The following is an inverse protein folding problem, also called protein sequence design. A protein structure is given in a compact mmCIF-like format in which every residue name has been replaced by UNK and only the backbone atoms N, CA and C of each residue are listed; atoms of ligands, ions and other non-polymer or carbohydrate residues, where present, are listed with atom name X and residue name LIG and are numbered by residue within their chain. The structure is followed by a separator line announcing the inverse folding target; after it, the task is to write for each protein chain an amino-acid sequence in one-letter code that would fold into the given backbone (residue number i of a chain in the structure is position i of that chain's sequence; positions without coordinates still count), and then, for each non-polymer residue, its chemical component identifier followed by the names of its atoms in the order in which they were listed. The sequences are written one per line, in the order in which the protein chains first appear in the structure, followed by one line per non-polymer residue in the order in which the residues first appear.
data_IF_765236094131
#
_entry.id   IF_765236094131
#
_cell.length_a   1.000
_cell.length_b   1.000
_cell.length_c   1.000
_cell.angle_alpha   90.00
_cell.angle_beta   90.00
_cell.angle_gamma   90.00
#
_symmetry.space_group_name_H-M   'P 1'
#
loop_
_entity.id
_entity.type
_entity.pdbx_description
1 polymer ?
#
# COMPACT_ATOMS: atom_id res chain seq x y z
N UNK A 1 -13.42 10.57 -37.11
CA UNK A 1 -13.74 9.07 -35.98
C UNK A 1 -14.78 8.29 -37.25
N UNK A 2 -14.56 7.46 -37.16
CA UNK A 2 -15.39 6.15 -38.11
C UNK A 2 -16.87 5.47 -36.78
N UNK A 3 -17.98 5.85 -37.76
CA UNK A 3 -19.28 5.38 -36.43
C UNK A 3 -19.39 3.98 -36.98
N UNK A 4 -20.12 3.11 -35.88
CA UNK A 4 -20.26 1.83 -35.88
C UNK A 4 -21.97 2.20 -36.99
N UNK A 5 -21.59 0.85 -37.99
CA UNK A 5 -22.43 0.52 -38.92
C UNK A 5 -23.52 -0.51 -39.23
N UNK A 6 -24.44 -0.37 -39.27
CA UNK A 6 -25.34 -1.27 -39.76
C UNK A 6 -24.79 -2.65 -40.07
N UNK A 7 -24.26 -2.59 -41.54
CA UNK A 7 -23.14 -4.08 -41.70
C UNK A 7 -22.56 -4.45 -41.12
N UNK A 8 -21.82 -3.29 -40.00
CA UNK A 8 -21.05 -4.17 -38.87
C UNK A 8 -21.31 -4.57 -38.26
N UNK A 9 -22.86 -4.31 -37.62
CA UNK A 9 -23.47 -4.87 -36.90
C UNK A 9 -24.07 -6.53 -37.28
N UNK A 10 -24.58 -6.19 -38.29
CA UNK A 10 -25.12 -7.45 -38.74
C UNK A 10 -24.30 -8.66 -39.41
N UNK A 11 -23.20 -8.32 -39.73
CA UNK A 11 -21.37 -9.06 -39.35
C UNK A 11 -21.30 -9.64 -38.44
N UNK A 12 -21.38 -8.71 -37.16
CA UNK A 12 -20.50 -9.33 -35.85
C UNK A 12 -22.41 -10.12 -34.64
N UNK A 13 -23.03 -9.99 -35.70
CA UNK A 13 -24.17 -11.04 -35.15
C UNK A 13 -24.48 -11.95 -35.86
N UNK A 14 -24.21 -12.50 -37.10
CA UNK A 14 -23.98 -13.31 -37.65
C UNK A 14 -22.73 -14.33 -37.16
N UNK A 15 -21.52 -13.50 -36.82
CA UNK A 15 -20.26 -14.28 -36.35
C UNK A 15 -21.06 -14.43 -34.99
N UNK A 16 -21.49 -13.92 -34.06
CA UNK A 16 -21.88 -14.42 -32.65
C UNK A 16 -23.08 -15.28 -32.43
N UNK A 17 -23.81 -15.47 -33.70
CA UNK A 17 -25.08 -16.62 -33.97
C UNK A 17 -24.10 -18.41 -34.57
N UNK A 18 -23.08 -17.77 -35.06
CA UNK A 18 -22.14 -19.27 -36.12
C UNK A 18 -21.66 -19.75 -34.90
N UNK A 19 -21.48 -19.02 -33.12
CA UNK A 19 -20.54 -19.43 -32.26
C UNK A 19 -21.04 -20.22 -31.55
N UNK A 20 -20.80 -21.65 -31.25
CA UNK A 20 -21.17 -22.56 -30.34
C UNK A 20 -20.68 -21.99 -28.93
N UNK A 21 -19.18 -21.76 -28.88
CA UNK A 21 -18.30 -21.28 -27.52
C UNK A 21 -18.96 -20.40 -26.94
N UNK A 22 -19.31 -19.00 -27.83
CA UNK A 22 -20.08 -17.66 -27.17
C UNK A 22 -21.86 -17.75 -26.71
N UNK A 23 -22.04 -19.23 -27.63
CA UNK A 23 -23.77 -19.76 -27.05
C UNK A 23 -23.26 -20.63 -25.44
N UNK A 24 -22.10 -20.84 -25.22
CA UNK A 24 -22.19 -21.92 -23.99
C UNK A 24 -21.53 -20.92 -23.12
N UNK A 25 -21.04 -19.91 -23.37
CA UNK A 25 -20.20 -18.51 -22.91
C UNK A 25 -21.64 -17.59 -22.27
N UNK A 26 -22.54 -17.47 -22.76
CA UNK A 26 -23.97 -16.67 -22.51
C UNK A 26 -24.66 -17.48 -21.70
N UNK A 27 -24.86 -18.81 -22.35
CA UNK A 27 -25.69 -19.92 -21.05
C UNK A 27 -24.70 -19.74 -19.39
N UNK A 28 -23.82 -19.75 -18.93
CA UNK A 28 -22.84 -19.78 -18.13
C UNK A 28 -23.08 -18.13 -17.68
N UNK A 29 -22.72 -17.62 -18.43
CA UNK A 29 -22.74 -15.94 -17.58
C UNK A 29 -24.32 -15.35 -17.24
N UNK A 30 -25.20 -16.04 -17.43
CA UNK A 30 -26.46 -15.58 -17.60
C UNK A 30 -27.11 -15.89 -16.08
N UNK A 31 -26.06 -16.26 -15.40
CA UNK A 31 -26.95 -16.40 -13.95
C UNK A 31 -25.68 -16.67 -12.95
N UNK A 32 -24.37 -16.45 -13.51
CA UNK A 32 -22.98 -16.67 -12.98
C UNK A 32 -22.15 -15.68 -12.93
N UNK A 33 -21.36 -14.88 -11.65
CA UNK A 33 -20.26 -14.03 -11.75
C UNK A 33 -18.84 -14.78 -12.72
N UNK A 34 -18.75 -13.69 -13.16
CA UNK A 34 -17.66 -13.84 -15.04
C UNK A 34 -16.09 -14.63 -14.35
N UNK A 35 -15.83 -14.01 -13.70
CA UNK A 35 -14.65 -14.47 -12.89
C UNK A 35 -14.66 -15.95 -12.06
N UNK A 36 -15.99 -16.03 -11.36
CA UNK A 36 -16.43 -17.79 -11.08
C UNK A 36 -16.45 -18.52 -12.39
N UNK A 37 -17.10 -18.13 -13.39
CA UNK A 37 -17.02 -18.90 -14.82
C UNK A 37 -15.29 -19.23 -15.60
N UNK A 38 -14.49 -18.20 -15.44
CA UNK A 38 -13.43 -18.34 -16.14
C UNK A 38 -12.27 -18.71 -15.07
N UNK A 39 -12.68 -18.92 -13.58
CA UNK A 39 -11.92 -19.76 -12.56
C UNK A 39 -11.20 -21.46 -12.94
N UNK A 40 -10.04 -22.02 -12.33
CA UNK A 40 -9.91 -22.74 -12.84
C UNK A 40 -9.27 -23.75 -11.81
N UNK A 41 -9.89 -24.26 -11.25
CA UNK A 41 -9.66 -25.21 -10.10
C UNK A 41 -8.35 -26.12 -10.14
N UNK A 42 -7.99 -26.50 -11.19
CA UNK A 42 -6.62 -27.05 -11.87
C UNK A 42 -5.20 -25.87 -11.62
N UNK A 43 -5.63 -24.84 -11.88
CA UNK A 43 -4.68 -23.63 -11.82
C UNK A 43 -4.19 -23.73 -10.12
N UNK A 44 -5.34 -23.26 -9.40
CA UNK A 44 -5.50 -22.96 -8.59
C UNK A 44 -5.17 -24.33 -7.46
N UNK A 45 -5.04 -25.42 -7.61
CA UNK A 45 -4.61 -26.62 -7.28
C UNK A 45 -3.17 -26.51 -7.21
N UNK A 46 -2.36 -25.78 -7.77
CA UNK A 46 -1.12 -26.23 -8.13
C UNK A 46 -0.28 -24.99 -7.08
N UNK A 47 -1.33 -23.69 -7.08
CA UNK A 47 -0.57 -22.87 -5.40
C UNK A 47 -0.84 -23.11 -3.79
N UNK A 48 0.23 -24.34 -3.93
CA UNK A 48 -0.08 -24.73 -2.25
C UNK A 48 0.72 -23.99 -1.14
N UNK A 49 0.14 -23.74 0.05
CA UNK A 49 0.73 -23.10 1.26
C UNK A 49 2.10 -24.02 1.38
N UNK A 50 2.72 -24.02 0.74
CA UNK A 50 4.01 -25.06 1.33
C UNK A 50 5.49 -24.25 0.92
N UNK A 51 6.66 -24.43 1.29
CA UNK A 51 7.40 -23.50 0.88
C UNK A 51 8.87 -23.39 1.36
N UNK A 52 9.85 -23.16 0.34
CA UNK A 52 11.17 -23.86 0.60
C UNK A 52 11.93 -23.04 1.36
N UNK A 53 11.73 -21.77 1.71
CA UNK A 53 11.72 -20.24 2.33
C UNK A 53 10.69 -19.96 2.77
N UNK A 54 10.99 -20.11 4.48
CA UNK A 54 9.31 -19.72 5.12
C UNK A 54 9.56 -18.97 6.58
N UNK A 55 9.69 -17.84 7.14
CA UNK A 55 9.78 -16.87 8.10
C UNK A 55 8.24 -17.00 8.80
N UNK A 56 8.75 -17.80 9.92
CA UNK A 56 7.05 -17.74 10.97
C UNK A 56 7.15 -16.88 11.38
N UNK A 57 5.73 -16.32 11.18
CA UNK A 57 5.39 -14.73 11.72
C UNK A 57 4.24 -15.05 13.10
N UNK A 58 3.45 -14.00 13.66
CA UNK A 58 2.51 -14.18 14.39
C UNK A 58 1.13 -14.27 13.84
N UNK A 59 -0.17 -13.93 14.50
CA UNK A 59 -0.92 -14.49 13.70
C UNK A 59 -1.48 -13.11 13.05
N UNK A 60 -1.85 -13.29 12.24
CA UNK A 60 -2.77 -12.31 11.18
C UNK A 60 -3.58 -11.31 11.56
N UNK A 61 -3.16 -9.87 10.94
CA UNK A 61 -3.81 -9.07 11.41
C UNK A 61 -5.26 -8.35 10.65
N UNK A 62 -6.48 -7.65 10.84
CA UNK A 62 -7.46 -7.60 10.31
C UNK A 62 -7.79 -5.85 10.29
N UNK A 63 -7.26 -4.78 8.90
CA UNK A 63 -7.84 -3.63 8.57
C UNK A 63 -9.05 -3.30 8.77
N UNK A 64 -9.89 -4.34 8.85
CA UNK A 64 -11.26 -3.59 8.54
C UNK A 64 -12.01 -2.87 7.19
N UNK A 65 -12.70 -2.57 7.37
CA UNK A 65 -13.11 -1.31 6.05
C UNK A 65 -12.57 0.26 6.00
N UNK A 66 -10.93 -0.14 6.21
CA UNK A 66 -10.19 1.02 5.96
C UNK A 66 -8.95 0.74 5.05
N UNK A 67 -8.81 1.63 4.26
CA UNK A 67 -7.54 1.77 3.49
C UNK A 67 -5.62 1.66 3.85
N UNK A 68 -5.94 1.10 5.57
CA UNK A 68 -4.70 1.64 5.59
C UNK A 68 -3.87 0.17 5.82
N UNK A 69 -3.70 -0.42 4.64
CA UNK A 69 -3.00 -2.04 4.83
C UNK A 69 -1.43 -1.36 4.70
N UNK A 70 -1.00 -0.83 4.01
CA UNK A 70 0.53 -0.11 4.01
C UNK A 70 0.86 -0.09 5.46
N UNK A 71 -0.23 1.11 6.14
CA UNK A 71 0.19 0.74 7.95
C UNK A 71 0.30 -0.69 8.51
N UNK A 72 -0.79 -1.73 8.31
CA UNK A 72 -0.55 -2.88 8.70
C UNK A 72 0.47 -3.65 8.56
N UNK A 73 1.03 -3.71 7.16
CA UNK A 73 1.81 -4.23 6.76
C UNK A 73 3.07 -3.73 7.08
N UNK A 74 3.36 -2.65 7.34
CA UNK A 74 4.94 -1.78 8.01
C UNK A 74 5.03 -2.34 9.65
N UNK A 75 3.70 -2.30 10.43
CA UNK A 75 3.45 -2.53 11.77
C UNK A 75 3.83 -4.23 11.78
N UNK A 76 3.52 -5.06 11.08
CA UNK A 76 3.58 -6.36 11.08
C UNK A 76 5.03 -6.50 10.67
N UNK A 77 5.81 -5.49 9.60
CA UNK A 77 7.29 -6.26 9.76
C UNK A 77 8.32 -5.40 11.46
N UNK A 78 7.45 -4.52 12.03
CA UNK A 78 8.05 -4.09 13.12
C UNK A 78 7.77 -5.15 14.03
N UNK A 79 6.22 -5.95 14.63
CA UNK A 79 6.21 -6.39 15.42
C UNK A 79 6.67 -7.62 15.66
N UNK A 80 7.31 -8.52 14.24
CA UNK A 80 8.15 -9.60 14.36
C UNK A 80 9.88 -9.66 15.16
N UNK A 81 10.00 -8.28 14.54
CA UNK A 81 11.11 -8.07 15.24
C UNK A 81 11.34 -7.97 16.78
N UNK A 82 10.22 -7.13 17.01
CA UNK A 82 9.94 -6.84 19.09
C UNK A 82 9.67 -8.03 19.35
N UNK A 83 8.40 -8.76 18.81
CA UNK A 83 8.23 -10.21 19.58
C UNK A 83 9.23 -11.15 19.58
N UNK A 84 10.36 -11.25 18.91
CA UNK A 84 11.48 -11.80 18.71
C UNK A 84 12.18 -11.63 19.16
N UNK A 85 12.74 -10.37 19.60
CA UNK A 85 13.71 -9.46 20.55
C UNK A 85 13.30 -9.49 22.09
N UNK A 86 11.84 -9.76 22.18
CA UNK A 86 10.95 -9.81 23.57
C UNK A 86 10.33 -11.19 24.07
N UNK A 87 10.67 -12.28 22.82
CA UNK A 87 10.17 -13.71 23.18
C UNK A 87 8.76 -13.61 23.46
N UNK A 88 7.78 -12.74 22.29
CA UNK A 88 6.37 -13.01 22.82
C UNK A 88 5.74 -14.06 21.86
N UNK A 89 4.50 -14.47 22.13
CA UNK A 89 4.02 -15.30 21.58
C UNK A 89 2.90 -14.54 20.76
N UNK A 90 2.69 -13.18 21.21
CA UNK A 90 1.36 -12.62 20.48
C UNK A 90 1.57 -11.09 20.38
N UNK A 91 1.75 -10.14 20.17
CA UNK A 91 2.12 -8.77 20.16
C UNK A 91 1.52 -8.28 18.90
N UNK A 92 0.83 -6.75 19.04
CA UNK A 92 0.70 -5.75 17.95
C UNK A 92 1.07 -4.62 18.03
N UNK A 93 1.53 -4.06 17.46
CA UNK A 93 1.48 -2.48 17.02
C UNK A 93 0.17 -1.61 17.15
N UNK A 94 -0.31 -0.40 17.48
CA UNK A 94 -1.37 -0.20 16.92
C UNK A 94 -1.20 0.82 16.01
N UNK A 95 -2.08 0.19 14.91
CA UNK A 95 -2.25 1.02 13.04
C UNK A 95 -3.04 2.46 13.56
N UNK A 96 -3.96 2.06 14.69
CA UNK A 96 -5.17 3.62 15.15
C UNK A 96 -4.34 5.00 14.92
N UNK A 97 -2.95 4.61 16.09
CA UNK A 97 -1.83 5.56 16.77
C UNK A 97 -1.15 6.11 15.44
N UNK A 98 -1.06 5.36 14.61
CA UNK A 98 -0.52 6.19 13.45
C UNK A 98 -0.96 6.74 12.67
N UNK A 99 -2.32 5.81 12.61
CA UNK A 99 -3.20 6.26 11.32
C UNK A 99 -3.60 7.76 11.77
N UNK A 100 -3.84 8.68 13.43
CA UNK A 100 -4.33 9.34 13.71
C UNK A 100 -3.61 10.69 13.09
N UNK A 101 -1.98 10.23 13.22
CA UNK A 101 -0.99 11.14 13.01
C UNK A 101 -0.49 11.34 11.32
N UNK A 102 -0.86 10.06 10.69
CA UNK A 102 -0.97 9.84 9.32
C UNK A 102 -1.99 11.45 8.89
N UNK A 103 -3.10 10.91 9.39
CA UNK A 103 -4.30 12.11 9.01
C UNK A 103 -4.44 13.38 9.50
N UNK A 104 -3.85 13.71 10.47
CA UNK A 104 -3.53 15.10 10.69
C UNK A 104 -2.27 15.99 10.14
N UNK A 105 -1.27 14.94 9.79
CA UNK A 105 0.00 15.28 8.89
C UNK A 105 -0.56 15.64 7.48
N UNK A 106 -1.09 15.10 6.68
CA UNK A 106 -2.04 15.30 5.65
C UNK A 106 -2.58 15.96 5.49
N UNK A 107 -3.44 16.34 6.79
CA UNK A 107 -4.66 17.92 6.29
C UNK A 107 -3.72 18.90 6.44
N UNK A 108 -2.41 18.74 7.04
CA UNK A 108 -1.29 20.08 6.73
C UNK A 108 -1.09 19.93 5.82
N UNK A 109 -0.37 18.96 5.19
CA UNK A 109 0.43 18.60 3.79
C UNK A 109 -0.68 19.32 2.44
N UNK A 110 -2.11 18.81 2.94
CA UNK A 110 -2.81 19.35 1.72
C UNK A 110 -2.97 20.70 1.78
N UNK A 111 -3.25 21.61 3.24
CA UNK A 111 -2.96 23.35 3.39
C UNK A 111 -1.69 23.85 2.87
N UNK A 112 -0.55 23.02 2.87
CA UNK A 112 0.63 23.71 2.43
C UNK A 112 1.17 23.44 1.12
N UNK A 113 0.76 22.05 0.54
CA UNK A 113 0.42 21.91 -0.97
C UNK A 113 -0.88 22.90 -1.61
N UNK A 114 -1.76 23.46 -0.84
CA UNK A 114 -2.99 24.45 -1.28
C UNK A 114 -1.92 26.17 -1.44
N UNK A 115 -1.49 26.07 -0.71
CA UNK A 115 -0.53 27.21 -0.33
C UNK A 115 -0.13 27.63 -1.33
N UNK A 116 1.04 26.62 -1.70
CA UNK A 116 2.12 26.42 -2.79
C UNK A 116 1.59 26.85 -3.75
N UNK A 117 0.18 26.20 -4.11
CA UNK A 117 -0.17 26.41 -6.02
C UNK A 117 -1.26 27.27 -5.60
N UNK A 118 -1.41 28.39 -4.61
CA UNK A 118 -2.52 29.08 -5.02
C UNK A 118 -2.19 30.69 -6.05
N UNK A 119 -1.31 30.81 -6.90
CA UNK A 119 -1.01 31.68 -8.13
C UNK A 119 -1.66 30.43 -9.16
N UNK A 120 -1.92 29.14 -9.16
CA UNK A 120 -2.72 28.76 -10.14
C UNK A 120 -3.63 28.83 -10.15
N UNK A 121 -4.68 28.76 -11.18
CA UNK A 121 -5.48 28.51 -11.51
C UNK A 121 -6.37 26.80 -11.30
N UNK A 122 -7.98 27.14 -10.49
CA UNK A 122 -8.54 26.04 -10.57
C UNK A 122 -7.94 25.07 -11.24
N UNK A 123 -8.12 25.01 -12.75
CA UNK A 123 -8.28 24.14 -13.84
C UNK A 123 -6.50 23.77 -13.98
N UNK A 124 -5.87 24.15 -13.20
CA UNK A 124 -4.46 23.61 -13.48
C UNK A 124 -4.18 21.99 -13.33
N UNK A 125 -3.32 21.19 -13.79
CA UNK A 125 -3.73 19.93 -13.69
C UNK A 125 -3.10 19.53 -12.17
N UNK A 126 -2.07 20.21 -11.61
CA UNK A 126 -1.57 19.84 -10.14
C UNK A 126 -2.50 20.65 -9.04
N UNK A 127 -3.44 21.71 -9.17
CA UNK A 127 -4.04 22.24 -8.38
C UNK A 127 -5.44 20.66 -8.62
N UNK A 128 -5.74 20.86 -9.39
CA UNK A 128 -6.77 19.46 -9.58
C UNK A 128 -6.42 18.34 -9.17
N UNK A 129 -5.64 17.56 -9.12
CA UNK A 129 -4.97 16.77 -8.58
C UNK A 129 -4.91 17.08 -6.74
N UNK A 130 -4.70 18.21 -6.60
CA UNK A 130 -4.58 18.18 -4.91
C UNK A 130 -6.06 18.11 -4.60
N UNK A 131 -6.58 18.68 -4.80
CA UNK A 131 -8.55 19.03 -4.91
C UNK A 131 -9.20 17.51 -4.97
N UNK A 132 -8.43 16.61 -5.96
CA UNK A 132 -9.31 15.37 -5.87
C UNK A 132 -8.51 14.60 -5.33
N UNK A 133 -7.00 14.52 -5.18
CA UNK A 133 -6.77 12.88 -3.98
C UNK A 133 -7.14 13.52 -2.77
N UNK A 134 -7.15 15.11 -2.14
CA UNK A 134 -7.63 14.85 -0.97
C UNK A 134 -6.49 14.05 0.14
N UNK A 135 -7.48 13.74 1.06
CA UNK A 135 -6.68 13.22 2.41
C UNK A 135 -7.83 11.38 2.34
N UNK A 136 -6.65 10.68 1.60
CA UNK A 136 -7.14 8.77 2.36
C UNK A 136 -6.80 8.23 3.01
N UNK A 137 -6.85 6.84 3.11
CA UNK A 137 -6.07 5.90 3.86
C UNK A 137 -4.50 5.35 3.10
N UNK A 138 -4.14 5.35 2.09
CA UNK A 138 -3.15 4.61 1.23
C UNK A 138 -2.22 5.76 1.93
N UNK A 139 -0.92 4.80 1.34
CA UNK A 139 0.16 5.66 2.21
C UNK A 139 1.35 4.68 1.55
N UNK A 140 2.67 5.28 1.63
CA UNK A 140 4.02 4.60 1.17
C UNK A 140 4.69 4.16 2.28
N UNK A 141 6.04 3.27 2.35
CA UNK A 141 6.90 3.25 3.58
C UNK A 141 7.56 4.16 3.52
N UNK A 142 7.95 4.70 2.83
CA UNK A 142 8.47 6.27 3.77
C UNK A 142 7.25 6.73 4.40
N UNK A 143 6.05 6.95 4.40
CA UNK A 143 5.84 8.23 4.55
C UNK A 143 5.15 7.34 6.17
N UNK A 144 4.99 5.82 6.29
CA UNK A 144 5.20 5.62 7.30
C UNK A 144 6.09 5.55 8.58
N UNK A 145 7.45 5.66 7.92
CA UNK A 145 8.56 5.91 7.97
C UNK A 145 8.72 7.22 8.75
N UNK A 146 7.96 7.89 8.27
CA UNK A 146 8.38 9.72 8.43
C UNK A 146 7.27 9.70 9.91
N UNK A 147 6.32 9.21 10.00
CA UNK A 147 5.32 8.99 10.95
C UNK A 147 5.83 8.70 12.28
N UNK A 148 6.35 7.47 11.81
CA UNK A 148 7.21 6.54 12.68
C UNK A 148 8.15 7.02 13.87
N UNK A 149 8.83 7.76 13.02
CA UNK A 149 10.02 9.19 13.57
C UNK A 149 9.77 10.28 14.03
N UNK A 150 8.34 10.92 13.77
CA UNK A 150 8.21 12.06 14.32
C UNK A 150 7.52 11.94 15.40
N UNK A 151 6.72 10.48 15.58
CA UNK A 151 5.68 10.34 16.73
C UNK A 151 5.64 9.21 17.53
N UNK A 152 6.58 8.34 17.07
CA UNK A 152 6.96 7.16 17.93
C UNK A 152 5.74 6.01 17.87
N UNK A 153 6.04 4.95 17.73
CA UNK A 153 4.82 3.86 17.55
C UNK A 153 4.48 3.46 19.35
N UNK A 154 3.68 3.19 19.47
CA UNK A 154 2.80 2.13 20.72
C UNK A 154 2.62 0.85 20.28
N UNK A 155 2.31 -0.17 21.82
CA UNK A 155 1.40 -0.66 21.66
C UNK A 155 -0.31 -0.93 21.57
N UNK A 156 -0.76 -2.27 20.60
CA UNK A 156 -2.36 -1.90 20.47
C UNK A 156 -3.37 -2.10 21.66
N UNK A 157 -2.87 -1.95 22.87
CA UNK A 157 -3.64 -2.68 24.04
C UNK A 157 -3.74 -0.62 24.72
N UNK A 158 -2.37 -0.05 24.14
CA UNK A 158 -2.24 1.56 24.43
C UNK A 158 -3.51 2.05 23.78
N UNK A 159 -3.65 1.72 22.61
CA UNK A 159 -4.02 2.76 21.77
C UNK A 159 -4.81 1.70 20.79
N UNK A 160 -6.20 1.29 20.99
CA UNK A 160 -6.60 0.30 20.38
C UNK A 160 -7.48 0.80 19.25
N UNK A 161 -8.36 -0.12 18.34
CA UNK A 161 -9.05 0.08 17.33
C UNK A 161 -10.45 1.23 17.90
N UNK A 162 -11.10 2.27 17.52
CA UNK A 162 -12.47 2.37 17.29
C UNK A 162 -13.16 1.98 16.13
N UNK A 163 -14.56 2.50 16.16
CA UNK A 163 -15.69 2.03 15.09
C UNK A 163 -15.16 2.99 13.64
N UNK A 164 -14.90 4.36 14.17
CA UNK A 164 -13.87 5.66 13.17
C UNK A 164 -12.58 4.87 12.48
N UNK A 165 -11.89 4.33 13.24
CA UNK A 165 -10.52 3.86 12.59
C UNK A 165 -10.97 2.58 12.04
N UNK A 166 -11.68 1.64 12.09
CA UNK A 166 -12.03 0.69 11.34
C UNK A 166 -13.14 0.80 10.23
N UNK A 167 -13.53 2.08 10.01
CA UNK A 167 -14.62 2.30 9.13
C UNK A 167 -14.02 3.99 8.74
N UNK A 168 -13.51 4.19 7.60
CA UNK A 168 -12.65 5.23 7.79
C UNK A 168 -13.64 6.13 6.87
N UNK A 169 -14.24 5.15 6.07
CA UNK A 169 -15.04 6.54 5.02
C UNK A 169 -15.97 7.73 5.32
N UNK A 170 -17.08 7.93 6.19
CA UNK A 170 -17.35 8.90 6.76
C UNK A 170 -16.56 9.74 6.76
N UNK A 171 -15.82 9.63 7.86
CA UNK A 171 -14.51 10.11 8.99
C UNK A 171 -13.74 10.93 7.23
N UNK A 172 -12.93 10.24 6.44
CA UNK A 172 -12.46 10.98 5.23
C UNK A 172 -13.47 11.75 4.86
N UNK A 173 -15.05 11.35 3.83
CA UNK A 173 -15.43 12.84 3.89
C UNK A 173 -16.11 13.92 4.09
N UNK A 174 -15.80 13.55 5.54
CA UNK A 174 -15.82 14.67 6.69
C UNK A 174 -14.38 15.56 6.53
N UNK A 175 -13.37 14.93 6.75
CA UNK A 175 -11.86 15.82 6.55
C UNK A 175 -11.85 16.23 4.95
N UNK A 176 -12.18 15.59 4.13
CA UNK A 176 -11.83 15.91 2.52
C UNK A 176 -12.84 17.32 2.24
N UNK A 177 -13.78 17.55 2.74
CA UNK A 177 -15.12 18.59 2.78
C UNK A 177 -14.29 19.70 3.56
N UNK A 178 -13.85 19.55 4.60
CA UNK A 178 -13.56 21.19 5.53
C UNK A 178 -12.59 21.16 4.78
N UNK A 179 -11.39 20.16 4.40
CA UNK A 179 -9.75 20.90 3.59
C UNK A 179 -10.13 21.72 2.65
N UNK A 180 -11.61 21.04 1.95
CA UNK A 180 -11.59 21.79 0.47
C UNK A 180 -12.01 23.46 0.70
N UNK A 181 -13.36 22.97 1.69
CA UNK A 181 -13.82 24.59 2.29
C UNK A 181 -12.58 25.57 2.91
N UNK A 182 -11.69 24.76 3.57
CA UNK A 182 -10.32 25.76 4.04
C UNK A 182 -9.66 26.41 2.82
N UNK A 183 -9.24 25.58 1.86
CA UNK A 183 -8.54 25.65 0.55
C UNK A 183 -9.27 26.75 -0.53
N UNK A 184 -10.37 26.72 -0.45
CA UNK A 184 -11.37 27.76 -0.87
C UNK A 184 -11.03 29.37 -0.44
N UNK A 185 -10.93 29.30 0.94
CA UNK A 185 -10.32 30.40 1.87
C UNK A 185 -9.05 30.97 1.57
N UNK A 186 -8.26 30.27 2.00
CA UNK A 186 -6.93 30.18 1.80
C UNK A 186 -6.26 30.86 0.37
N UNK A 187 -6.55 30.13 -0.63
CA UNK A 187 -6.39 30.35 -2.03
C UNK A 187 -6.22 31.71 -2.49
N UNK A 188 -7.04 32.71 -2.00
CA UNK A 188 -7.61 33.83 -2.15
C UNK A 188 -6.77 34.81 -0.97
N UNK A 189 -6.29 35.09 0.12
CA UNK A 189 -5.38 35.29 0.83
C UNK A 189 -4.16 35.50 0.75
N UNK A 190 -3.67 34.06 -0.07
CA UNK A 190 -2.22 33.87 -0.55
C UNK A 190 -2.14 34.44 -1.91
N UNK A 191 -3.39 34.45 -2.62
CA UNK A 191 -3.13 35.43 -3.81
C UNK A 191 -2.92 36.69 -3.89
N UNK A 192 -3.95 37.53 -2.72
CA UNK A 192 -3.75 38.67 -2.55
C UNK A 192 -2.74 39.07 -1.52
N UNK A 193 -1.71 38.57 -1.44
CA UNK A 193 -0.42 38.91 -0.53
C UNK A 193 -1.01 39.21 0.86
N UNK A 194 -2.14 38.63 1.64
CA UNK A 194 -2.64 38.84 2.75
C UNK A 194 -0.68 38.45 3.78
N UNK A 195 -1.17 39.19 4.77
CA UNK A 195 0.68 39.16 5.55
C UNK A 195 0.41 37.06 6.13
N UNK A 196 1.50 36.62 6.11
CA UNK A 196 1.74 35.41 6.23
C UNK A 196 1.33 35.11 7.92
N UNK A 197 1.13 36.19 8.80
CA UNK A 197 0.51 35.89 10.01
C UNK A 197 -1.03 35.41 9.82
N UNK A 198 -1.88 36.23 8.66
CA UNK A 198 -3.31 36.46 8.49
C UNK A 198 -3.84 34.84 7.94
N UNK A 199 -2.86 33.75 6.55
CA UNK A 199 -2.18 32.84 6.64
C UNK A 199 -2.56 31.80 7.59
N UNK A 200 -1.69 31.71 8.01
CA UNK A 200 -1.04 31.18 9.32
C UNK A 200 -2.13 31.00 10.43
N UNK A 201 -3.09 32.35 10.73
CA UNK A 201 -3.90 32.00 11.65
C UNK A 201 -4.95 31.17 11.00
N UNK A 202 -5.88 31.42 10.03
CA UNK A 202 -6.16 30.85 9.43
C UNK A 202 -6.17 29.12 9.03
N UNK A 203 -5.25 28.94 8.80
CA UNK A 203 -4.34 27.35 8.58
C UNK A 203 -4.58 26.79 9.84
N UNK A 204 -4.08 27.49 11.09
CA UNK A 204 -3.83 26.82 12.40
C UNK A 204 -5.50 26.76 12.84
N UNK A 205 -6.39 27.81 12.62
CA UNK A 205 -7.66 27.22 12.94
C UNK A 205 -8.62 26.21 12.69
N UNK A 206 -8.11 25.93 11.31
CA UNK A 206 -8.77 25.07 10.45
C UNK A 206 -7.93 23.69 11.19
N UNK A 207 -6.66 23.50 11.16
CA UNK A 207 -6.07 21.81 12.20
C UNK A 207 -6.59 21.96 13.79
N UNK A 208 -6.79 22.94 14.16
CA UNK A 208 -7.15 22.64 15.56
C UNK A 208 -8.65 22.29 15.32
N UNK A 209 -9.47 22.62 14.48
CA UNK A 209 -11.02 21.69 14.57
C UNK A 209 -10.64 20.39 14.10
N UNK A 210 -9.66 20.08 12.99
CA UNK A 210 -9.51 18.99 12.49
C UNK A 210 -8.30 18.24 13.90
N UNK A 211 -7.72 18.62 14.65
CA UNK A 211 -7.04 17.79 15.71
C UNK A 211 -8.08 17.25 16.76
N UNK A 212 -9.32 18.14 16.93
CA UNK A 212 -10.53 17.92 17.81
C UNK A 212 -11.62 17.04 17.05
N UNK A 213 -11.61 16.85 15.83
CA UNK A 213 -12.36 15.75 15.29
C UNK A 213 -11.67 14.72 14.99
N UNK A 214 -10.44 14.38 14.85
CA UNK A 214 -9.85 13.19 15.19
C UNK A 214 -9.72 12.81 16.22
N UNK A 215 -9.36 13.81 17.46
CA UNK A 215 -9.57 13.25 18.93
C UNK A 215 -11.19 12.57 19.09
N UNK A 216 -12.29 13.00 18.45
CA UNK A 216 -13.44 12.31 18.34
C UNK A 216 -13.65 11.24 17.71
N UNK A 217 -12.56 10.49 17.13
CA UNK A 217 -12.80 9.62 16.10
C UNK A 217 -11.84 8.46 16.81
N UNK A 218 -10.70 8.95 16.99
CA UNK A 218 -10.01 8.20 17.42
C UNK A 218 -9.69 8.02 19.18
N UNK A 219 -9.73 8.88 19.75
CA UNK A 219 -9.43 8.97 21.34
C UNK A 219 -8.25 10.57 21.38
N UNK A 220 -8.16 10.86 22.11
CA UNK A 220 -6.46 11.39 22.42
C UNK A 220 -5.42 10.54 22.11
N UNK A 221 -4.24 10.66 21.59
CA UNK A 221 -2.93 9.97 21.55
C UNK A 221 -2.67 9.80 23.08
N UNK A 222 -2.08 8.89 23.22
CA UNK A 222 -1.00 8.93 24.71
C UNK A 222 0.06 9.89 24.74
N UNK A 223 0.66 10.39 25.65
CA UNK A 223 1.95 11.03 25.60
C UNK A 223 2.74 10.13 26.58
N UNK A 224 2.56 9.23 26.92
CA UNK A 224 2.92 8.32 28.09
C UNK A 224 2.56 6.88 28.52
N UNK A 225 3.15 5.95 28.32
CA UNK A 225 2.30 4.25 28.90
C UNK A 225 3.12 3.67 29.70
N UNK A 226 2.66 2.45 30.37
CA UNK A 226 3.26 1.80 30.91
C UNK A 226 3.43 0.17 29.64
N UNK A 227 4.72 -0.45 29.26
CA UNK A 227 4.40 -1.70 28.50
C UNK A 227 4.60 -2.84 28.99
N UNK A 228 3.02 -3.41 29.89
CA UNK A 228 3.14 -4.48 30.10
C UNK A 228 3.08 -5.92 29.41
N UNK A 229 3.90 -6.91 29.28
CA UNK A 229 3.30 -8.09 28.69
C UNK A 229 4.11 -9.82 29.28
N UNK A 230 3.89 -10.53 29.34
CA UNK A 230 4.40 -11.86 29.65
C UNK A 230 4.96 -12.57 28.34
N UNK A 231 6.13 -12.97 28.59
CA UNK A 231 7.05 -13.81 27.45
C UNK A 231 6.60 -15.14 27.44
N UNK A 232 6.80 -15.83 26.34
CA UNK A 232 6.36 -17.52 26.46
C UNK A 232 6.85 -18.51 27.30
N UNK A 233 7.95 -18.28 28.23
CA UNK A 233 8.89 -18.60 29.05
C UNK A 233 7.52 -18.09 30.86
N UNK A 234 6.51 -17.38 30.60
CA UNK A 234 5.59 -16.92 31.47
C UNK A 234 5.97 -15.99 32.60
N UNK A 235 6.84 -15.73 32.36
CA UNK A 235 7.55 -14.79 33.00
C UNK A 235 7.25 -13.01 32.43
N UNK A 236 6.70 -12.41 33.56
CA UNK A 236 5.43 -11.53 33.62
C UNK A 236 7.09 -9.55 33.60
N UNK A 237 6.72 -9.05 32.94
CA UNK A 237 7.89 -8.01 32.50
C UNK A 237 6.65 -6.73 32.19
N UNK A 238 7.46 -5.42 33.23
CA UNK A 238 6.53 -4.20 32.76
C UNK A 238 7.87 -3.10 32.88
N UNK A 239 7.66 -2.38 31.46
CA UNK A 239 8.77 -1.08 31.54
C UNK A 239 8.04 0.35 31.72
N UNK A 240 7.64 0.81 32.55
CA UNK A 240 7.09 2.06 32.93
C UNK A 240 8.05 3.51 32.40
N UNK A 241 6.80 4.24 31.88
CA UNK A 241 6.32 5.82 32.05
C UNK A 241 7.40 5.81 30.36
N UNK A 242 7.19 5.26 29.59
CA UNK A 242 7.61 5.07 28.11
C UNK A 242 6.46 6.10 27.19
N UNK A 243 7.38 6.71 26.30
CA UNK A 243 6.74 7.61 25.49
C UNK A 243 6.98 6.88 23.91
N UNK A 244 6.01 7.18 23.02
CA UNK A 244 5.89 6.70 22.34
C UNK A 244 6.98 6.45 21.34
N UNK A 245 7.97 7.56 21.31
CA UNK A 245 9.45 8.13 20.90
C UNK A 245 10.53 7.59 21.49
N UNK A 246 10.39 7.18 22.83
CA UNK A 246 11.21 5.91 23.50
C UNK A 246 10.85 4.70 24.07
N UNK A 247 9.82 4.34 23.22
CA UNK A 247 9.26 2.90 22.92
C UNK A 247 10.00 2.64 21.23
N UNK A 248 9.60 3.62 20.40
CA UNK A 248 9.95 3.57 19.07
C UNK A 248 11.80 3.06 18.98
N UNK A 249 12.77 4.35 19.96
CA UNK A 249 13.74 4.32 19.83
C UNK A 249 14.37 2.52 20.31
N UNK A 250 13.55 2.06 21.41
CA UNK A 250 14.02 0.88 22.01
C UNK A 250 13.67 0.01 21.01
N UNK A 251 12.57 -0.67 20.88
CA UNK A 251 12.53 -1.66 19.69
C UNK A 251 12.23 -1.34 18.46
N UNK A 252 12.04 -0.28 17.96
CA UNK A 252 12.23 -0.44 16.24
C UNK A 252 13.90 0.20 15.71
N UNK A 253 14.41 0.66 17.15
CA UNK A 253 15.81 1.30 16.41
C UNK A 253 16.23 2.30 15.14
N UNK A 254 17.47 1.32 14.93
CA UNK A 254 17.56 2.19 12.87
C UNK A 254 16.98 1.72 12.23
N UNK A 255 16.10 0.46 12.34
CA UNK A 255 15.30 -0.37 11.19
C UNK A 255 15.30 0.64 9.99
N UNK A 256 13.92 2.01 10.58
CA UNK A 256 13.44 3.09 9.41
C UNK A 256 14.15 3.35 8.69
N UNK A 257 16.05 3.50 9.02
CA UNK A 257 16.82 4.11 8.21
C UNK A 257 17.60 3.26 7.54
N UNK A 258 17.69 1.88 7.81
CA UNK A 258 18.09 0.77 6.98
C UNK A 258 17.45 0.10 5.65
N UNK A 259 16.43 0.65 5.66
CA UNK A 259 15.15 0.19 4.48
C UNK A 259 15.34 1.09 3.31
N UNK A 260 15.24 0.78 2.44
CA UNK A 260 15.28 1.18 1.03
C UNK A 260 13.79 0.89 0.34
N UNK A 261 13.31 1.57 -0.49
CA UNK A 261 11.82 1.18 -0.85
C UNK A 261 12.53 0.93 -2.29
N UNK A 262 12.36 0.16 -2.96
CA UNK A 262 12.47 -0.63 -4.58
C UNK A 262 11.55 -0.87 -5.33
N UNK A 263 11.49 -0.26 -6.73
CA UNK A 263 10.05 -0.59 -7.37
C UNK A 263 10.90 -1.44 -8.88
N UNK A 264 9.94 -2.16 -9.21
CA UNK A 264 9.56 -2.54 -10.91
C UNK A 264 9.00 -2.33 -11.48
N UNK A 265 9.20 -0.93 -12.03
CA UNK A 265 8.48 -0.21 -13.55
C UNK A 265 9.15 0.01 -14.95
N UNK A 266 9.07 -1.01 -15.52
CA UNK A 266 9.83 -1.14 -16.86
C UNK A 266 10.04 -0.09 -17.62
N UNK A 267 8.55 0.86 -17.21
CA UNK A 267 8.26 2.03 -18.45
C UNK A 267 9.64 2.91 -18.55
N UNK A 268 9.30 2.99 -19.84
CA UNK A 268 10.46 4.07 -20.70
C UNK A 268 10.89 5.45 -20.08
N UNK A 269 10.10 5.88 -19.49
CA UNK A 269 10.75 6.96 -18.44
C UNK A 269 11.32 6.97 -17.13
N UNK A 270 11.41 5.31 -17.13
CA UNK A 270 11.96 4.96 -15.47
C UNK A 270 12.94 3.90 -15.83
N UNK A 271 14.08 4.46 -16.38
CA UNK A 271 15.43 3.60 -16.60
C UNK A 271 15.82 2.86 -15.38
N UNK A 272 16.06 1.29 -15.21
CA UNK A 272 16.58 0.80 -14.21
C UNK A 272 17.75 1.76 -13.42
N UNK A 273 18.09 1.17 -12.08
CA UNK A 273 19.07 2.01 -11.06
C UNK A 273 19.35 3.63 -11.52
N UNK A 274 17.91 4.37 -11.12
CA UNK A 274 17.57 5.24 -11.16
C UNK A 274 17.05 5.51 -9.62
N UNK A 275 16.86 6.75 -8.81
CA UNK A 275 16.10 6.67 -7.84
C UNK A 275 14.91 7.49 -8.34
N UNK A 276 13.43 7.88 -7.55
CA UNK A 276 12.54 8.24 -8.54
C UNK A 276 11.80 8.82 -7.36
N UNK A 277 11.27 10.13 -7.17
CA UNK A 277 10.27 10.28 -6.06
C UNK A 277 9.18 11.29 -7.15
N UNK A 278 8.02 11.34 -6.38
CA UNK A 278 7.03 11.74 -7.29
C UNK A 278 6.53 13.35 -6.45
N UNK A 279 6.15 14.19 -6.79
CA UNK A 279 6.04 15.61 -6.94
C UNK A 279 4.25 15.18 -5.80
N UNK A 280 4.90 16.37 -4.97
CA UNK A 280 3.42 16.25 -3.99
C UNK A 280 2.99 14.73 -3.58
N UNK A 281 3.96 13.88 -3.10
CA UNK A 281 3.72 12.47 -2.72
C UNK A 281 3.76 12.71 -2.03
N UNK A 282 3.58 13.05 -0.15
CA UNK A 282 3.81 12.97 1.25
C UNK A 282 2.58 13.19 1.91
N UNK A 283 3.16 12.84 3.42
CA UNK A 283 2.00 13.40 4.56
C UNK A 283 2.79 14.23 5.67
N UNK A 284 4.42 14.37 6.09
CA UNK A 284 5.19 14.88 6.43
C UNK A 284 5.45 15.95 6.12
N UNK A 285 5.04 17.21 6.47
CA UNK A 285 5.86 18.72 5.39
C UNK A 285 7.64 18.58 5.61
N UNK A 286 7.88 18.18 7.07
CA UNK A 286 9.29 18.11 7.15
C UNK A 286 10.15 17.10 7.16
N UNK A 287 9.07 15.90 7.10
CA UNK A 287 9.51 14.80 6.06
C UNK A 287 10.71 14.53 5.40
N UNK A 288 10.83 13.06 5.28
CA UNK A 288 11.81 12.66 4.25
C UNK A 288 10.92 12.76 2.82
N UNK A 289 11.16 12.75 1.66
CA UNK A 289 10.43 12.29 0.11
C UNK A 289 10.20 10.72 0.43
N UNK A 290 9.14 10.46 -0.50
CA UNK A 290 9.10 9.29 -0.48
C UNK A 290 10.25 9.38 -1.78
N UNK A 291 11.12 8.05 -1.74
CA UNK A 291 12.17 8.08 -2.81
C UNK A 291 12.10 6.04 -3.08
N UNK A 292 12.03 5.97 -4.25
CA UNK A 292 12.01 4.49 -4.96
C UNK A 292 13.29 4.21 -5.95
N UNK A 293 14.32 2.90 -5.28
CA UNK A 293 15.30 2.60 -6.51
C UNK A 293 14.41 1.78 -7.58
N UNK A 294 14.89 2.11 -8.80
CA UNK A 294 13.99 1.37 -9.57
C UNK A 294 14.66 0.02 -9.90
N UNK A 295 14.79 -1.36 -10.19
CA UNK A 295 15.60 -2.55 -10.35
C UNK A 295 14.90 -3.00 -11.66
N UNK A 296 15.66 -4.15 -12.02
CA UNK A 296 15.20 -5.14 -13.08
C UNK A 296 14.81 -6.30 -12.01
N UNK A 297 13.29 -6.87 -12.41
CA UNK A 297 12.60 -8.12 -11.65
C UNK A 297 13.17 -9.19 -11.32
N UNK A 298 14.64 -9.29 -11.88
CA UNK A 298 15.38 -9.99 -11.05
C UNK A 298 16.12 -9.67 -10.15
N UNK A 299 16.65 -8.57 -10.17
CA UNK A 299 17.27 -8.20 -8.94
C UNK A 299 16.51 -7.53 -8.08
N UNK A 300 15.06 -7.20 -8.01
CA UNK A 300 13.93 -6.62 -7.22
C UNK A 300 13.76 -8.16 -6.27
N UNK A 301 13.39 -9.17 -7.31
CA UNK A 301 13.45 -10.49 -6.83
C UNK A 301 14.39 -11.11 -5.83
N UNK A 302 15.76 -10.94 -6.50
CA UNK A 302 16.76 -11.31 -5.41
C UNK A 302 17.16 -10.57 -4.33
N UNK A 303 16.45 -9.77 -4.11
CA UNK A 303 17.02 -9.12 -3.06
C UNK A 303 16.01 -9.08 -2.16
N UNK A 304 14.73 -9.48 -2.17
CA UNK A 304 13.35 -9.95 -1.35
C UNK A 304 14.39 -11.53 -1.26
N UNK A 305 14.27 -12.36 -1.77
CA UNK A 305 15.26 -13.54 -1.27
C UNK A 305 15.77 -13.61 -0.33
N UNK A 306 16.66 -13.05 -0.90
CA UNK A 306 17.83 -12.89 0.63
C UNK A 306 17.26 -12.27 1.65
N UNK A 307 16.32 -11.60 2.13
CA UNK A 307 15.93 -11.09 3.18
C UNK A 307 15.37 -11.99 4.23
N UNK A 308 14.20 -12.50 2.97
CA UNK A 308 13.80 -13.84 3.82
C UNK A 308 14.27 -15.15 3.81
N UNK A 309 15.30 -15.50 3.34
CA UNK A 309 16.82 -16.09 3.76
C UNK A 309 17.11 -15.91 4.82
N UNK A 310 17.30 -14.98 5.18
CA UNK A 310 17.66 -14.19 6.92
C UNK A 310 16.88 -14.33 7.85
N UNK A 311 15.67 -14.94 7.70
CA UNK A 311 14.35 -14.84 8.83
C UNK A 311 13.64 -13.76 9.09
N UNK A 312 13.83 -12.79 7.80
CA UNK A 312 12.92 -11.57 7.85
C UNK A 312 12.22 -11.29 7.05
N UNK A 313 11.00 -10.88 7.13
CA UNK A 313 10.11 -10.51 6.65
C UNK A 313 9.83 -9.20 5.63
N UNK A 314 9.00 -9.26 4.28
CA UNK A 314 9.13 -7.83 3.69
C UNK A 314 7.87 -7.29 3.56
N UNK A 315 7.83 -6.02 3.42
CA UNK A 315 6.55 -5.15 3.07
C UNK A 315 6.85 -4.96 1.62
N UNK A 316 5.85 -5.05 1.01
CA UNK A 316 5.41 -4.74 -0.56
C UNK A 316 4.24 -4.29 -0.55
N UNK A 317 3.98 -3.37 -2.17
CA UNK A 317 3.28 -3.22 -2.84
C UNK A 317 2.61 -3.64 -4.32
N UNK A 318 1.77 -4.00 -4.05
CA UNK A 318 1.10 -4.80 -5.18
C UNK A 318 -0.12 -4.69 -6.19
N UNK A 319 -0.68 -4.59 -7.10
CA UNK A 319 -2.00 -4.56 -7.48
C UNK A 319 -2.85 -5.90 -7.43
N UNK A 320 -3.76 -6.06 -6.57
CA UNK A 320 -4.61 -7.43 -5.90
C UNK A 320 -5.58 -7.29 -6.80
N UNK A 321 -6.10 -6.38 -7.75
CA UNK A 321 -7.29 -6.61 -8.38
C UNK A 321 -7.49 -7.26 -9.78
N UNK A 322 -6.43 -7.73 -9.89
CA UNK A 322 -6.24 -8.88 -11.40
C UNK A 322 -5.88 -10.86 -10.64
N UNK A 323 -6.58 -12.18 -11.41
CA UNK A 323 -6.58 -13.09 -11.27
C UNK A 323 -6.42 -13.43 -9.40
N UNK A 324 -7.18 -12.84 -8.74
CA UNK A 324 -7.47 -13.16 -7.38
C UNK A 324 -8.37 -13.76 -6.62
N UNK A 325 -8.50 -15.23 -6.32
CA UNK A 325 -10.01 -15.82 -5.77
C UNK A 325 -9.30 -15.70 -4.14
N UNK A 326 -10.17 -14.84 -3.51
CA UNK A 326 -10.11 -14.43 -2.30
C UNK A 326 -10.76 -15.55 -1.06
N UNK A 327 -11.46 -16.24 -1.13
CA UNK A 327 -11.59 -17.10 -0.40
C UNK A 327 -10.57 -18.77 -0.14
N UNK A 328 -9.93 -18.13 -1.63
CA UNK A 328 -8.74 -19.31 -1.36
C UNK A 328 -7.62 -19.56 -1.03
N UNK A 329 -7.43 -17.82 -1.11
CA UNK A 329 -5.80 -16.41 -0.75
C UNK A 329 -5.48 -16.99 -2.02
N UNK A 330 -5.43 -16.83 -3.21
CA UNK A 330 -4.77 -17.46 -4.15
C UNK A 330 -4.58 -16.05 -5.01
N UNK A 331 -4.01 -15.79 -5.94
CA UNK A 331 -3.45 -14.80 -6.77
C UNK A 331 -2.69 -15.78 -7.86
N UNK A 332 -3.42 -15.44 -8.98
CA UNK A 332 -2.76 -16.76 -9.79
C UNK A 332 -3.09 -16.54 -11.34
N UNK A 333 -2.72 -16.04 -12.44
CA UNK A 333 -2.74 -15.65 -13.72
C UNK A 333 -3.28 -16.93 -14.70
N UNK A 334 -2.63 -18.16 -14.42
CA UNK A 334 -3.27 -19.83 -14.47
C UNK A 334 -4.55 -20.15 -14.38
N UNK A 335 -4.61 -19.51 -12.91
CA UNK A 335 -5.70 -20.11 -12.34
C UNK A 335 -6.99 -19.40 -12.89
N UNK A 336 -6.99 -18.36 -13.82
CA UNK A 336 -8.60 -17.91 -14.60
C UNK A 336 -8.10 -17.62 -16.07
N UNK A 337 -9.05 -18.37 -17.09
CA UNK A 337 -9.00 -18.53 -18.12
C UNK A 337 -10.24 -16.89 -18.88
N UNK A 338 -10.34 -16.16 -18.92
CA UNK A 338 -10.92 -14.92 -19.02
C UNK A 338 -10.98 -15.12 -21.14
N UNK A 339 -9.39 -14.81 -20.98
CA UNK A 339 -9.60 -14.70 -22.94
C UNK A 339 -10.25 -16.01 -23.69
N UNK A 340 -10.15 -17.31 -22.80
CA UNK A 340 -11.11 -18.17 -23.78
C UNK A 340 -12.69 -18.24 -22.97
N UNK A 341 -12.75 -17.70 -21.93
CA UNK A 341 -14.34 -17.65 -21.91
C UNK A 341 -15.27 -16.24 -22.82
N UNK A 342 -14.33 -15.12 -22.84
CA UNK A 342 -14.47 -13.71 -23.29
C UNK A 342 -14.41 -13.83 -24.87
N UNK A 343 -13.25 -14.27 -25.15
CA UNK A 343 -12.96 -14.20 -26.70
C UNK A 343 -11.79 -12.69 -26.96
N UNK A 344 -11.82 -12.20 -25.98
CA UNK A 344 -10.67 -10.81 -25.93
C UNK A 344 -9.56 -10.96 -25.58
N UNK A 345 -9.05 -10.36 -26.27
CA UNK A 345 -7.35 -10.31 -25.91
C UNK A 345 -7.06 -9.37 -24.77
N UNK A 346 -6.38 -10.28 -24.21
CA UNK A 346 -6.69 -9.48 -22.29
C UNK A 346 -5.28 -9.52 -21.97
N UNK A 347 -4.08 -9.99 -22.76
CA UNK A 347 -2.40 -9.60 -22.57
C UNK A 347 -2.05 -8.52 -22.88
N UNK A 348 -1.07 -7.77 -21.53
CA UNK A 348 -0.74 -6.52 -21.59
C UNK A 348 0.43 -6.78 -20.73
N UNK A 349 1.59 -6.27 -21.25
CA UNK A 349 3.16 -6.56 -20.58
C UNK A 349 2.90 -5.43 -19.30
N UNK A 350 3.89 -5.48 -18.79
CA UNK A 350 3.62 -4.66 -17.15
C UNK A 350 4.05 -3.14 -17.69
N UNK A 351 5.15 -3.13 -19.02
CA UNK A 351 5.12 -1.70 -18.55
C UNK A 351 3.66 -0.80 -19.73
N UNK A 352 3.42 -1.30 -20.27
CA UNK A 352 2.44 -0.77 -20.79
C UNK A 352 1.20 -0.83 -19.83
N UNK A 353 1.13 -1.72 -18.95
CA UNK A 353 -0.19 -2.03 -18.34
C UNK A 353 -0.34 -0.62 -17.14
N UNK A 354 1.42 -0.38 -17.03
CA UNK A 354 1.20 1.11 -16.11
C UNK A 354 1.24 2.46 -16.72
N UNK A 355 1.99 2.04 -18.62
CA UNK A 355 1.83 3.52 -18.99
C UNK A 355 0.03 4.12 -19.82
N UNK A 356 -0.82 2.60 -19.38
CA UNK A 356 -2.22 2.91 -20.08
C UNK A 356 -3.30 2.73 -18.49
N UNK A 357 -2.37 2.84 -17.79
CA UNK A 357 -3.53 2.77 -16.39
C UNK A 357 -4.14 1.27 -16.32
N UNK A 358 -3.72 0.52 -16.45
CA UNK A 358 -4.60 -1.50 -16.23
C UNK A 358 -4.30 -1.88 -15.15
N UNK A 359 -2.90 -1.48 -14.81
CA UNK A 359 -2.22 -1.99 -13.19
C UNK A 359 -1.62 -0.55 -12.55
N UNK A 360 -2.49 -0.78 -11.03
CA UNK A 360 -1.56 0.35 -10.44
C UNK A 360 -1.76 -0.14 -9.21
N UNK A 361 -0.72 0.55 -8.21
CA UNK A 361 -0.60 -0.48 -6.81
C UNK A 361 -2.20 0.18 -6.19
N UNK A 362 -2.70 -0.67 -5.66
CA UNK A 362 -3.86 -0.94 -4.64
C UNK A 362 -3.86 -1.33 -3.10
N UNK A 363 -2.52 -2.18 -2.95
CA UNK A 363 -2.79 -2.83 -1.95
C UNK A 363 -1.51 -3.24 -1.27
N UNK A 364 -1.03 -3.05 -0.07
CA UNK A 364 0.55 -3.02 0.64
C UNK A 364 0.34 -4.19 1.68
N UNK A 365 0.94 -5.44 1.62
CA UNK A 365 0.70 -6.68 1.94
C UNK A 365 2.63 -6.86 2.83
N UNK A 366 2.67 -8.19 3.29
CA UNK A 366 4.36 -8.36 3.85
C UNK A 366 3.93 -9.88 3.23
N UNK A 367 5.38 -10.35 2.30
CA UNK A 367 5.48 -11.81 2.42
C UNK A 367 6.86 -12.23 2.98
N UNK A 368 6.13 -13.22 3.72
CA UNK A 368 6.67 -14.26 4.30
C UNK A 368 7.18 -15.27 3.99
N UNK A 369 7.53 -15.88 2.96
CA UNK A 369 8.53 -16.81 2.20
C UNK A 369 7.83 -17.11 0.85
N UNK A 370 9.00 -17.99 0.24
CA UNK A 370 9.03 -18.05 -1.16
C UNK A 370 9.29 -19.70 -1.20
N UNK A 371 8.60 -20.27 -2.21
CA UNK A 371 9.05 -21.89 -2.75
C UNK A 371 10.14 -21.82 -4.11
N UNK A 372 11.12 -21.75 -3.70
CA UNK A 372 12.57 -22.17 -4.85
C UNK A 372 12.51 -23.32 -5.53
N UNK A 373 12.78 -23.67 -6.64
CA UNK A 373 12.73 -24.76 -7.85
C UNK A 373 14.20 -25.28 -7.58
N UNK A 374 14.76 -26.46 -7.96
CA UNK A 374 15.88 -27.03 -8.65
C UNK A 374 17.31 -26.02 -7.92
N UNK A 375 16.96 -25.03 -9.44
CA UNK A 375 18.01 -24.15 -9.97
C UNK A 375 17.56 -22.72 -8.76
N UNK A 376 17.12 -22.69 -8.20
CA UNK A 376 16.92 -21.44 -6.95
C UNK A 376 15.77 -20.29 -7.35
N UNK A 377 15.13 -20.57 -8.90
CA UNK A 377 14.38 -20.13 -9.14
C UNK A 377 13.19 -19.44 -8.40
N UNK A 378 12.35 -18.56 -8.52
CA UNK A 378 11.06 -18.46 -7.68
C UNK A 378 10.04 -19.29 -8.09
N UNK A 379 8.52 -20.12 -7.62
CA UNK A 379 7.45 -20.60 -8.37
C UNK A 379 6.27 -20.05 -7.52
N UNK A 380 6.32 -19.55 -6.30
CA UNK A 380 5.13 -19.24 -5.56
C UNK A 380 6.06 -17.76 -4.42
N UNK A 381 5.06 -17.16 -3.89
CA UNK A 381 5.16 -16.36 -2.94
C UNK A 381 4.40 -17.12 -2.00
N UNK A 382 4.76 -16.66 -0.17
CA UNK A 382 3.81 -16.73 0.75
C UNK A 382 3.45 -15.23 1.37
N UNK A 383 2.34 -14.79 1.73
CA UNK A 383 1.66 -13.50 1.54
C UNK A 383 1.04 -13.47 3.19
N UNK A 384 1.52 -12.89 3.65
CA UNK A 384 0.53 -12.34 5.02
C UNK A 384 -0.03 -11.06 4.81
N UNK A 385 -1.77 -11.26 4.73
CA UNK A 385 -2.39 -10.31 4.24
C UNK A 385 -3.44 -9.63 5.69
N UNK A 386 -3.62 -8.66 5.71
CA UNK A 386 -4.17 -7.37 6.52
C UNK A 386 -6.09 -7.73 6.44
N UNK A 387 -6.36 -8.89 6.37
CA UNK A 387 -7.94 -9.10 6.05
C UNK A 387 -8.76 -10.37 6.87
N UNK A 388 -7.94 -10.54 7.81
CA UNK A 388 -8.26 -11.19 8.90
C UNK A 388 -7.96 -13.26 8.23
N UNK A 389 -8.32 -13.72 9.26
CA UNK A 389 -8.44 -15.38 9.63
C UNK A 389 -9.40 -16.22 8.60
N UNK A 390 -10.15 -15.25 7.99
CA UNK A 390 -10.95 -16.29 7.62
C UNK A 390 -10.75 -16.59 5.99
N UNK A 391 -9.71 -16.09 5.22
CA UNK A 391 -10.21 -16.29 4.30
C UNK A 391 -8.54 -17.03 4.45
N UNK A 392 -8.40 -17.87 2.60
CA UNK A 392 -6.70 -18.09 2.31
C UNK A 392 -6.01 -19.22 3.55
N UNK A 393 -5.14 -19.62 4.29
CA UNK A 393 -4.90 -20.50 5.12
C UNK A 393 -4.65 -19.74 6.52
N UNK A 394 -5.65 -19.45 7.23
CA UNK A 394 -5.60 -18.82 7.93
C UNK A 394 -5.42 -16.89 8.07
N UNK A 395 -5.21 -16.08 6.82
CA UNK A 395 -5.58 -15.83 6.56
C UNK A 395 -4.24 -15.05 5.35
N UNK A 396 -3.06 -15.90 5.56
CA UNK A 396 -2.36 -16.49 4.93
C UNK A 396 -2.56 -16.38 3.33
N UNK A 397 -1.95 -16.14 2.06
CA UNK A 397 -2.38 -15.47 0.65
C UNK A 397 -1.06 -16.21 0.00
N UNK A 398 -0.98 -17.13 -0.86
CA UNK A 398 -0.15 -17.32 -2.18
C UNK A 398 -0.42 -16.75 -3.17
N UNK A 399 0.81 -16.17 -3.85
CA UNK A 399 0.90 -15.73 -5.61
C UNK A 399 2.25 -16.38 -6.38
N UNK A 400 1.37 -17.06 -7.78
CA UNK A 400 2.27 -17.55 -8.72
C UNK A 400 3.61 -16.53 -8.92
N UNK A 401 4.53 -16.95 -9.43
CA UNK A 401 5.52 -15.89 -9.92
C UNK A 401 5.22 -15.37 -10.85
N UNK A 402 4.49 -15.79 -11.94
CA UNK A 402 4.19 -14.81 -13.09
C UNK A 402 2.96 -13.80 -12.90
N UNK A 403 2.31 -14.28 -11.66
CA UNK A 403 1.80 -13.26 -11.19
C UNK A 403 2.26 -12.12 -10.30
N UNK A 404 3.49 -12.30 -9.52
CA UNK A 404 4.01 -11.44 -8.72
C UNK A 404 5.24 -10.89 -9.79
N UNK A 405 5.48 -11.02 -10.83
CA UNK A 405 6.24 -10.51 -12.46
C UNK A 405 5.22 -8.94 -12.55
N UNK A 406 3.81 -9.74 -12.79
CA UNK A 406 2.89 -8.95 -13.05
C UNK A 406 2.77 -8.16 -12.15
N UNK A 407 2.25 -8.04 -11.39
CA UNK A 407 1.09 -6.99 -10.71
C UNK A 407 2.31 -6.77 -8.83
N UNK A 408 3.41 -7.08 -8.50
CA UNK A 408 3.94 -6.81 -7.56
C UNK A 408 5.16 -5.96 -8.24
N UNK A 409 4.73 -4.37 -8.01
CA UNK A 409 5.81 -3.35 -8.50
C UNK A 409 6.83 -2.72 -7.18
N UNK A 410 6.31 -2.92 -5.51
CA UNK A 410 7.30 -1.91 -4.91
C UNK A 410 7.50 -3.13 -3.55
N UNK A 411 8.81 -3.21 -2.68
CA UNK A 411 9.05 -3.54 -1.72
C UNK A 411 9.58 -3.07 -1.05
N UNK A 412 10.03 -3.05 0.49
CA UNK A 412 10.94 -2.09 1.33
C UNK A 412 12.22 -3.24 1.88
N UNK A 413 13.24 -3.06 1.39
CA UNK A 413 13.83 -3.92 1.45
C UNK A 413 15.48 -3.59 2.78
N UNK A 414 15.96 -4.25 3.46
CA UNK A 414 16.97 -3.51 4.42
C UNK A 414 17.99 -3.56 3.08
N UNK A 415 18.83 -2.48 3.64
CA UNK A 415 20.04 -1.92 2.61
C UNK A 415 20.97 -3.35 2.41
N UNK A 416 21.54 -3.98 3.53
CA UNK A 416 22.09 -4.67 3.74
C UNK A 416 21.70 -6.01 2.38
N UNK A 417 20.48 -6.27 2.18
CA UNK A 417 20.18 -7.43 1.17
C UNK A 417 20.27 -6.70 -0.47
N UNK A 418 20.63 -5.66 -0.62
CA UNK A 418 20.57 -4.78 -1.90
C UNK A 418 22.34 -4.80 -2.44
N UNK A 419 22.99 -5.14 -1.43
CA UNK A 419 24.79 -5.55 -1.60
C UNK A 419 24.88 -4.37 -2.30
N UNK A 420 25.75 -4.11 -3.72
CA UNK A 420 26.10 -2.90 -4.42
C UNK A 420 25.20 -2.35 -4.87
N UNK A 421 23.97 -2.54 -4.86
CA UNK A 421 22.84 -1.93 -5.60
C UNK A 421 22.70 -0.81 -4.07
N UNK A 422 22.82 -1.30 -3.54
CA UNK A 422 22.14 -0.11 -2.07
C UNK A 422 22.92 1.55 -2.15
N UNK A 423 24.41 1.86 -2.68
CA UNK A 423 24.64 3.10 -2.76
C UNK A 423 24.77 3.28 -3.94
N UNK A 424 23.28 3.21 -5.27
CA UNK A 424 22.11 3.47 -5.73
C UNK A 424 21.46 4.47 -5.62
N UNK A 425 20.75 4.31 -4.02
CA UNK A 425 19.77 5.01 -3.49
C UNK A 425 20.51 5.84 -2.98
N UNK A 426 21.34 6.16 -2.68
CA UNK A 426 21.99 7.37 -2.51
C UNK A 426 22.09 8.47 -3.71
N UNK A 427 21.83 7.90 -4.92
CA UNK A 427 21.33 9.23 -5.85
C UNK A 427 20.42 10.11 -5.27
N UNK A 428 20.56 11.32 -6.77
CA UNK A 428 19.28 12.55 -6.33
C UNK A 428 18.24 11.79 -7.11
N UNK A 429 16.90 11.45 -6.79
CA UNK A 429 15.78 10.88 -7.26
C UNK A 429 15.84 12.14 -8.56
N UNK A 430 15.08 11.48 -9.53
CA UNK A 430 14.56 11.83 -10.61
C UNK A 430 13.23 12.16 -10.29
N UNK A 431 12.68 13.07 -10.07
CA UNK A 431 11.45 14.25 -10.26
C UNK A 431 10.35 13.62 -10.93
N UNK A 432 8.88 13.02 -10.51
CA UNK A 432 8.05 12.37 -11.32
C UNK A 432 6.65 13.50 -11.13
N UNK A 433 5.96 13.22 -12.02
CA UNK A 433 4.37 13.80 -11.87
C UNK A 433 3.65 13.68 -10.83
N UNK A 434 2.97 14.44 -9.90
CA UNK A 434 1.90 13.69 -8.86
C UNK A 434 1.01 12.70 -9.36
N UNK A 435 0.74 12.64 -10.46
CA UNK A 435 -0.16 11.16 -10.91
C UNK A 435 0.36 10.14 -12.04
N UNK A 436 2.04 10.37 -11.29
CA UNK A 436 2.51 8.69 -11.81
C UNK A 436 1.73 7.89 -10.68
N UNK A 437 1.79 6.53 -11.80
CA UNK A 437 1.69 5.22 -11.38
C UNK A 437 1.91 4.64 -10.39
N UNK A 438 3.28 5.17 -9.94
CA UNK A 438 3.95 4.72 -8.62
C UNK A 438 3.66 4.98 -7.12
N UNK A 439 2.42 6.72 -7.23
CA UNK A 439 2.07 6.95 -6.08
C UNK A 439 0.92 6.46 -5.86
N UNK A 440 0.09 5.43 -6.43
CA UNK A 440 -1.20 5.29 -6.21
C UNK A 440 -1.45 4.83 -5.46
N UNK A 441 -0.42 3.40 -4.40
CA UNK A 441 -0.97 3.58 -3.17
C UNK A 441 -1.34 4.36 -2.40
N UNK A 442 -1.03 5.70 -2.30
CA UNK A 442 -1.09 6.92 -1.45
C UNK A 442 -2.99 7.37 -1.60
N UNK A 443 -3.40 7.02 -2.83
CA UNK A 443 -3.77 7.53 -3.15
C UNK A 443 -5.81 7.11 -2.70
#
# INVERSE_FOLDING_TARGET
MKPVTDSLLNRFGADYEASAERHLATLALSKSELSSVAFSSKGANAMRQKFSVEVPTLEVTNQKSSGRCWLFAATNVLRERIAQARNLENFELSQSYLAFWDKFERCNYFLESTLETAALPTTDRTVMHILSTGVHDGGQWDMFANIARKYGVVPKDVYDETYQSSNTRSMNAQLIRALKIAAAGLRPLAADKAGADAIQAEKNKTLDAIYGFLCSCYGEPPKAFDFEFVDKDQVYHIEKNLTPLTFAERYVGDLLDQVVSVINAPTADKPYHKTYTIRLLGNVVEGRPVVHLNLTMDEFKAAIIAQLKAGKVVWFGSDVGHFGERTLGVWDDRSFDFAALTGLSLSMDKADALDYGLAAMNHAMVLTGVNLDEAGKPTRWKIENSWGDKNGEKGYYVCSDSWFDQYVFQAAVEREYLGSLADLAAQEPIVLEPWDPMGTLAD
#
